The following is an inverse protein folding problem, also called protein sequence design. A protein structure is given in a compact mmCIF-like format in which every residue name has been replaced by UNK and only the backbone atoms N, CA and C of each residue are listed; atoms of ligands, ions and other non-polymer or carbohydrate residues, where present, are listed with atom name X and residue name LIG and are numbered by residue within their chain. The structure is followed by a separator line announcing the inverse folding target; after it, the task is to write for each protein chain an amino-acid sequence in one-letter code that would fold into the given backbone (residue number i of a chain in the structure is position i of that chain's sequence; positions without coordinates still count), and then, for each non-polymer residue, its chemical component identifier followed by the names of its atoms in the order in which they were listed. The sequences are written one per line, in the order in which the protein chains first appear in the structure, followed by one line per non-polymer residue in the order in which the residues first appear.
data_IF_819850650077
#
_entry.id   IF_819850650077
#
_cell.length_a   1.000
_cell.length_b   1.000
_cell.length_c   1.000
_cell.angle_alpha   90.00
_cell.angle_beta   90.00
_cell.angle_gamma   90.00
#
_symmetry.space_group_name_H-M   'P 1'
#
loop_
_entity.id
_entity.type
_entity.pdbx_description
1 polymer ?
#
# COMPACT_ATOMS: atom_id res chain seq x y z
N UNK A 1 2.27 -9.61 -16.76
CA UNK A 1 4.08 -10.32 -16.42
C UNK A 1 3.64 -10.44 -15.13
N UNK A 2 3.92 -11.71 -14.98
CA UNK A 2 4.38 -12.69 -13.70
C UNK A 2 5.54 -11.82 -12.75
N UNK A 3 5.25 -12.35 -11.75
CA UNK A 3 6.15 -11.74 -10.59
C UNK A 3 7.32 -12.51 -11.10
N UNK A 4 8.58 -12.05 -10.97
CA UNK A 4 10.05 -12.70 -11.19
C UNK A 4 10.62 -12.90 -9.72
N UNK A 5 11.07 -14.62 -9.92
CA UNK A 5 11.91 -15.32 -9.00
C UNK A 5 13.34 -15.33 -9.15
N UNK A 6 14.16 -14.67 -9.55
CA UNK A 6 15.57 -14.53 -9.91
C UNK A 6 16.35 -13.67 -9.54
N UNK A 7 15.02 -12.20 -8.55
CA UNK A 7 15.89 -10.88 -7.75
C UNK A 7 15.87 -11.91 -6.88
N UNK A 8 16.62 -10.85 -5.80
CA UNK A 8 17.00 -11.38 -4.30
C UNK A 8 15.74 -10.95 -3.64
N UNK A 9 14.68 -10.25 -3.91
CA UNK A 9 13.51 -10.59 -2.83
C UNK A 9 12.48 -12.22 -4.00
N UNK A 10 12.64 -12.71 -3.17
CA UNK A 10 12.04 -13.72 -3.19
C UNK A 10 10.77 -14.21 -3.21
N UNK A 11 9.76 -14.38 -4.10
CA UNK A 11 8.27 -14.25 -3.80
C UNK A 11 7.78 -15.81 -3.02
N UNK A 12 6.84 -15.66 -2.19
CA UNK A 12 6.20 -16.56 -1.94
C UNK A 12 4.97 -17.07 -1.96
N UNK A 13 3.80 -15.92 -2.06
CA UNK A 13 2.71 -15.47 -2.84
C UNK A 13 2.71 -13.79 -3.16
N UNK A 14 1.93 -14.02 -4.46
CA UNK A 14 2.07 -12.93 -5.21
C UNK A 14 0.78 -12.81 -6.02
N UNK A 15 0.44 -11.27 -6.77
CA UNK A 15 -0.28 -11.08 -7.35
C UNK A 15 0.11 -10.05 -8.78
N UNK A 16 0.05 -11.53 -9.71
CA UNK A 16 0.64 -11.20 -11.02
C UNK A 16 -0.82 -10.32 -11.57
N UNK A 17 0.23 -9.69 -12.77
CA UNK A 17 -0.63 -8.33 -13.67
C UNK A 17 -1.16 -7.34 -12.47
N UNK A 18 -0.18 -6.79 -11.89
CA UNK A 18 -0.85 -6.11 -10.89
C UNK A 18 -1.47 -4.53 -11.96
N UNK A 19 -0.29 -4.02 -12.76
CA UNK A 19 -1.15 -2.86 -14.01
C UNK A 19 -2.17 -2.84 -13.99
N UNK A 20 -2.78 -4.60 -14.27
CA UNK A 20 -4.21 -4.35 -14.65
C UNK A 20 -5.21 -3.89 -13.49
N UNK A 21 -5.04 -3.83 -12.29
CA UNK A 21 -5.52 -3.28 -11.58
C UNK A 21 -5.42 -2.15 -10.16
N UNK A 22 -4.09 -1.22 -10.84
CA UNK A 22 -3.35 -0.43 -9.93
C UNK A 22 -4.28 1.27 -10.40
N UNK A 23 -5.39 0.82 -9.41
CA UNK A 23 -6.19 2.19 -9.27
C UNK A 23 -6.53 2.85 -10.62
N UNK A 24 -6.10 4.00 -10.59
CA UNK A 24 -6.19 5.06 -11.46
C UNK A 24 -4.96 5.20 -12.99
N UNK A 25 -4.03 4.13 -12.43
CA UNK A 25 -3.18 4.05 -13.01
C UNK A 25 -3.26 2.81 -14.57
N UNK A 26 -3.81 1.79 -13.59
CA UNK A 26 -4.11 1.24 -14.95
C UNK A 26 -4.52 1.22 -15.95
N UNK A 27 -4.88 0.27 -16.99
CA UNK A 27 -4.18 -0.93 -17.28
C UNK A 27 -2.61 -0.84 -17.97
N UNK A 28 -2.26 0.42 -17.65
CA UNK A 28 -0.48 0.58 -18.37
C UNK A 28 0.59 0.87 -17.15
N UNK A 29 0.12 0.55 -15.52
CA UNK A 29 1.16 1.12 -14.92
C UNK A 29 1.88 0.30 -15.14
N UNK A 30 3.28 0.80 -14.81
CA UNK A 30 4.79 0.09 -14.35
C UNK A 30 4.78 -1.17 -12.62
N UNK A 31 3.49 -1.03 -11.99
CA UNK A 31 3.42 -1.55 -11.13
C UNK A 31 3.04 -2.86 -11.77
N UNK A 32 4.07 -3.80 -11.85
CA UNK A 32 3.36 -5.17 -12.62
C UNK A 32 3.16 -6.05 -11.91
N UNK A 33 3.79 -6.32 -10.76
CA UNK A 33 2.86 -7.39 -9.64
C UNK A 33 2.94 -7.04 -7.73
N UNK A 34 2.50 -7.36 -7.15
CA UNK A 34 2.96 -7.76 -5.44
C UNK A 34 3.18 -8.90 -5.03
N UNK A 35 4.31 -8.98 -4.10
CA UNK A 35 4.67 -9.93 -3.55
C UNK A 35 4.49 -9.72 -2.05
N UNK A 36 4.62 -11.00 -1.39
CA UNK A 36 5.34 -11.47 -0.25
C UNK A 36 6.00 -12.59 -0.30
N UNK A 37 7.13 -12.07 0.39
CA UNK A 37 8.19 -13.73 0.67
C UNK A 37 9.27 -12.56 1.10
N UNK A 38 10.47 -13.26 0.97
CA UNK A 38 11.52 -13.37 1.45
C UNK A 38 12.28 -11.97 0.88
N UNK A 39 12.56 -11.10 2.10
CA UNK A 39 13.13 -9.93 2.06
C UNK A 39 14.34 -9.82 1.16
N UNK A 40 14.72 -8.78 0.18
CA UNK A 40 16.01 -8.57 -0.37
C UNK A 40 17.41 -8.13 0.81
N UNK A 41 16.73 -7.29 1.48
CA UNK A 41 17.52 -6.68 2.81
C UNK A 41 17.97 -7.74 3.85
N UNK A 42 16.96 -8.77 4.40
CA UNK A 42 17.58 -9.82 4.83
C UNK A 42 16.67 -10.80 5.23
N UNK A 43 17.63 -12.22 4.70
CA UNK A 43 17.51 -13.39 3.86
C UNK A 43 16.22 -14.20 5.30
N UNK A 44 16.31 -13.48 6.59
CA UNK A 44 15.36 -14.38 7.45
C UNK A 44 14.12 -13.36 8.22
N UNK A 45 14.08 -12.37 6.65
CA UNK A 45 12.75 -11.60 7.11
C UNK A 45 11.72 -11.65 6.07
N UNK A 46 10.69 -11.57 5.74
CA UNK A 46 9.59 -11.74 4.75
C UNK A 46 8.97 -10.11 4.82
N UNK A 47 8.80 -9.73 3.86
CA UNK A 47 8.73 -8.35 3.27
C UNK A 47 7.39 -8.29 2.60
N UNK A 48 6.82 -7.03 2.51
CA UNK A 48 5.79 -6.67 0.80
C UNK A 48 6.23 -5.61 0.13
N UNK A 49 6.40 -6.39 -1.24
CA UNK A 49 6.99 -6.08 -2.23
C UNK A 49 6.34 -4.79 -3.75
N UNK A 50 6.47 -4.42 -4.25
CA UNK A 50 5.93 -3.73 -5.23
C UNK A 50 6.90 -3.77 -6.15
N UNK A 51 6.81 -5.05 -7.48
CA UNK A 51 7.60 -4.69 -8.43
C UNK A 51 7.27 -4.29 -10.09
N UNK A 52 8.30 -2.77 -10.01
CA UNK A 52 8.25 -2.30 -11.19
C UNK A 52 8.86 -2.81 -12.24
N UNK A 53 8.49 -2.47 -13.49
CA UNK A 53 9.50 -2.46 -14.84
C UNK A 53 9.29 -1.93 -15.25
N UNK A 54 10.09 -1.21 -16.25
CA UNK A 54 10.41 -0.24 -16.91
C UNK A 54 10.46 -0.10 -17.99
N UNK A 55 10.02 -1.58 -18.74
CA UNK A 55 9.83 -1.74 -20.05
C UNK A 55 11.12 -2.93 -21.02
N UNK A 56 12.26 -2.67 -19.86
CA UNK A 56 13.15 -3.39 -19.98
C UNK A 56 13.52 -4.36 -19.02
N UNK A 57 13.94 -3.52 -18.03
CA UNK A 57 14.23 -4.29 -16.62
C UNK A 57 13.45 -4.24 -15.59
N UNK A 58 13.49 -5.61 -14.43
CA UNK A 58 12.78 -4.54 -13.20
C UNK A 58 13.34 -3.94 -12.85
N UNK A 59 13.00 -2.75 -11.94
CA UNK A 59 13.40 -1.58 -11.65
C UNK A 59 13.80 -2.11 -10.27
N UNK A 60 15.03 -1.37 -9.81
CA UNK A 60 16.20 -1.63 -8.50
C UNK A 60 15.62 -0.79 -7.39
N UNK A 61 14.59 0.15 -7.83
CA UNK A 61 13.55 0.93 -7.25
C UNK A 61 12.12 1.13 -6.89
N UNK A 62 11.88 -0.71 -6.71
CA UNK A 62 10.92 -0.68 -6.47
C UNK A 62 10.59 -0.96 -5.03
N UNK A 63 9.36 -0.49 -4.20
CA UNK A 63 9.12 -0.19 -2.45
C UNK A 63 9.06 -1.58 -2.40
N UNK A 64 9.76 -2.01 -1.03
CA UNK A 64 9.63 -3.02 -0.13
C UNK A 64 9.67 -2.80 0.95
N UNK A 65 9.10 -3.05 1.98
CA UNK A 65 8.91 -2.54 3.59
C UNK A 65 8.39 -4.17 4.25
N UNK A 66 8.58 -3.85 5.31
CA UNK A 66 8.87 -4.79 6.58
C UNK A 66 6.67 -5.04 6.19
N UNK A 67 6.42 -6.63 6.87
CA UNK A 67 5.18 -6.61 7.13
C UNK A 67 4.46 -5.43 8.20
N UNK A 68 5.10 -5.16 9.29
CA UNK A 68 4.38 -4.48 10.16
C UNK A 68 4.78 -3.01 9.91
N UNK A 69 5.52 -2.60 9.31
CA UNK A 69 5.79 -1.50 8.73
C UNK A 69 4.64 -0.91 7.64
N UNK A 70 4.35 -2.18 6.60
CA UNK A 70 3.10 -2.19 5.60
C UNK A 70 1.65 -2.03 6.17
N UNK A 71 1.77 -2.55 7.44
CA UNK A 71 0.00 -2.42 8.30
C UNK A 71 0.27 -1.08 8.92
N UNK A 72 1.49 -0.64 9.41
CA UNK A 72 1.30 0.87 10.00
C UNK A 72 0.75 2.09 9.33
N UNK A 73 1.18 1.78 7.78
CA UNK A 73 0.83 2.48 6.69
C UNK A 73 -0.55 2.36 6.77
N UNK A 74 -1.47 1.37 6.35
CA UNK A 74 -2.61 0.71 6.35
C UNK A 74 -3.26 1.66 7.17
N UNK A 75 -2.76 1.54 8.60
CA UNK A 75 -3.21 2.28 9.86
C UNK A 75 -3.59 4.03 9.86
N UNK A 76 -2.05 4.35 9.04
CA UNK A 76 -2.07 5.62 9.07
C UNK A 76 -3.22 6.28 8.03
N UNK A 77 -3.21 5.71 6.69
CA UNK A 77 -4.25 5.96 5.51
C UNK A 77 -5.34 5.80 6.32
N UNK A 78 -6.49 4.76 6.73
CA UNK A 78 -7.72 4.73 7.49
C UNK A 78 -7.83 6.11 8.77
N UNK A 79 -6.74 6.50 9.85
CA UNK A 79 -6.57 6.94 10.68
C UNK A 79 -6.80 8.69 9.77
N UNK A 80 -6.46 8.88 8.59
CA UNK A 80 -6.30 10.14 8.13
C UNK A 80 -7.45 10.36 7.01
N UNK A 81 -8.27 9.23 7.35
CA UNK A 81 -8.95 9.31 6.78
C UNK A 81 -10.55 9.64 7.58
N UNK A 82 -10.11 9.41 8.86
CA UNK A 82 -11.13 9.78 9.63
C UNK A 82 -10.96 11.11 10.60
N UNK A 83 -9.74 11.70 10.22
CA UNK A 83 -8.95 12.77 11.20
C UNK A 83 -10.05 14.26 10.77
N UNK A 84 -10.24 14.96 11.79
CA UNK A 84 -10.35 16.19 12.27
C UNK A 84 -9.43 17.33 12.50
N UNK A 85 -9.12 17.94 11.84
CA UNK A 85 -8.20 19.50 12.20
C UNK A 85 -9.19 20.35 13.77
N UNK A 86 -10.18 20.10 13.81
CA UNK A 86 -10.57 21.10 14.98
C UNK A 86 -10.59 20.20 16.04
N UNK A 87 -9.96 18.73 16.13
CA UNK A 87 -10.08 17.76 17.32
C UNK A 87 -8.47 17.76 17.64
N UNK A 88 -8.05 17.87 17.04
CA UNK A 88 -6.39 17.83 16.37
C UNK A 88 -5.94 16.47 17.65
N UNK A 89 -6.95 15.63 17.43
CA UNK A 89 -6.69 14.42 18.68
C UNK A 89 -6.38 12.94 17.46
N UNK A 90 -4.99 12.53 17.93
CA UNK A 90 -4.65 11.17 17.61
C UNK A 90 -5.87 9.88 17.36
N UNK A 91 -5.81 9.66 16.21
CA UNK A 91 -7.28 8.74 16.59
C UNK A 91 -6.68 6.87 16.54
N UNK A 92 -5.36 6.52 16.09
CA UNK A 92 -4.16 5.08 16.64
C UNK A 92 -3.49 5.29 17.41
N UNK A 93 -3.44 3.70 17.95
CA UNK A 93 -1.88 4.33 18.72
C UNK A 93 -0.91 5.01 18.13
N UNK A 94 -0.35 4.84 16.99
CA UNK A 94 0.95 5.34 16.19
C UNK A 94 0.88 6.77 16.61
N UNK A 95 -0.01 7.92 17.14
CA UNK A 95 0.17 9.15 17.89
C UNK A 95 0.36 9.93 16.20
N UNK A 96 -0.38 9.75 15.16
CA UNK A 96 -0.32 10.44 14.31
C UNK A 96 -1.15 12.15 14.43
N UNK A 97 0.11 12.86 13.91
CA UNK A 97 -0.31 14.64 13.94
C UNK A 97 -0.46 14.84 12.70
N UNK A 98 -1.53 15.99 12.52
CA UNK A 98 -1.81 17.01 11.34
C UNK A 98 -1.00 17.75 11.33
N UNK A 99 0.30 17.91 10.69
CA UNK A 99 1.43 18.55 10.66
C UNK A 99 0.91 20.11 9.66
N UNK A 100 0.15 20.01 8.61
CA UNK A 100 -0.09 21.33 7.65
C UNK A 100 -1.85 21.32 8.02
N UNK A 101 -2.20 21.77 8.93
CA UNK A 101 -3.79 22.31 9.04
C UNK A 101 -4.35 22.89 8.09
N UNK A 102 -3.82 24.18 7.00
CA UNK A 102 -4.22 24.46 5.87
C UNK A 102 -4.24 23.61 4.74
N UNK A 103 -3.79 22.54 5.28
CA UNK A 103 -3.80 21.78 3.35
C UNK A 103 -4.82 20.72 4.06
N UNK A 104 -4.98 20.05 5.82
CA UNK A 104 -5.95 19.11 5.63
C UNK A 104 -7.07 18.95 5.15
N UNK A 105 -7.89 20.09 4.72
CA UNK A 105 -9.39 19.43 3.48
C UNK A 105 -9.00 19.53 1.99
N UNK A 106 -7.58 19.77 1.90
CA UNK A 106 -7.09 18.98 0.33
C UNK A 106 -6.95 17.46 0.57
N UNK A 107 -6.64 17.12 1.67
CA UNK A 107 -7.12 16.04 2.24
C UNK A 107 -7.83 14.78 2.07
N UNK A 108 -9.07 15.59 2.96
CA UNK A 108 -10.30 14.71 2.75
C UNK A 108 -11.25 14.68 1.28
N UNK A 109 -10.88 15.94 0.67
CA UNK A 109 -11.21 16.18 -0.53
C UNK A 109 -10.89 15.05 -1.33
N UNK A 110 -9.31 14.83 -1.52
CA UNK A 110 -8.83 14.00 -2.49
C UNK A 110 -9.53 12.51 -1.97
N UNK A 111 -9.91 12.08 -0.48
CA UNK A 111 -10.40 10.93 -0.61
C UNK A 111 -11.79 10.70 -0.72
N UNK A 112 -12.71 11.99 -0.70
CA UNK A 112 -13.88 11.99 -1.63
C UNK A 112 -14.11 12.07 -3.05
N UNK A 113 -13.01 12.29 -3.13
CA UNK A 113 -13.18 12.04 -4.61
C UNK A 113 -12.24 10.67 -5.62
N UNK A 114 -11.87 10.36 -4.74
CA UNK A 114 -11.11 8.99 -4.69
C UNK A 114 -12.15 7.75 -4.06
N UNK A 115 -13.40 8.03 -3.43
CA UNK A 115 -13.79 6.63 -3.43
C UNK A 115 -14.47 5.60 -3.94
N UNK A 116 -14.45 5.96 -5.90
CA UNK A 116 -14.81 4.45 -6.35
C UNK A 116 -13.56 3.80 -5.71
N UNK A 117 -12.58 3.96 -6.18
CA UNK A 117 -10.96 3.62 -6.17
C UNK A 117 -10.55 2.69 -4.77
N UNK A 118 -11.29 3.47 -3.67
CA UNK A 118 -10.89 3.48 -2.14
C UNK A 118 -11.74 2.43 -1.45
N UNK A 119 -12.75 2.87 -1.53
CA UNK A 119 -13.90 2.15 -0.54
C UNK A 119 -14.38 0.06 -1.18
N UNK A 120 -13.97 0.00 -2.35
CA UNK A 120 -13.63 -1.82 -2.38
C UNK A 120 -12.45 -1.95 -2.08
N UNK A 121 -11.53 -1.13 -1.88
CA UNK A 121 -10.49 -1.85 -1.10
C UNK A 121 -10.33 -2.03 0.09
N UNK A 122 -11.17 -0.82 0.75
CA UNK A 122 -11.45 -0.77 2.11
C UNK A 122 -12.48 -2.08 2.76
N UNK A 123 -13.48 -2.42 1.61
CA UNK A 123 -14.31 -3.31 1.97
C UNK A 123 -13.46 -4.94 1.71
N UNK A 124 -12.80 -5.00 0.89
CA UNK A 124 -12.03 -6.33 0.55
C UNK A 124 -11.30 -6.52 2.07
N UNK A 125 -9.92 -5.44 2.10
CA UNK A 125 -9.52 -5.63 4.30
C UNK A 125 -10.56 -5.68 4.97
N UNK A 126 -11.44 -4.68 5.18
CA UNK A 126 -12.49 -5.60 6.15
C UNK A 126 -12.96 -6.98 6.18
N UNK A 127 -13.38 -7.40 4.64
CA UNK A 127 -13.71 -9.08 4.81
C UNK A 127 -12.56 -9.66 5.21
N UNK A 128 -11.15 -9.07 5.05
CA UNK A 128 -10.08 -10.30 4.95
C UNK A 128 -9.98 -10.12 6.75
N UNK A 129 -10.23 -8.92 7.18
CA UNK A 129 -9.66 -9.03 9.05
C UNK A 129 -10.61 -9.58 10.00
N UNK A 130 -11.88 -9.67 9.13
CA UNK A 130 -13.20 -10.18 9.94
C UNK A 130 -13.17 -11.77 9.98
N UNK A 131 -12.69 -12.65 8.97
CA UNK A 131 -12.04 -13.62 8.92
C UNK A 131 -11.07 -14.00 9.75
N UNK A 132 -9.89 -13.44 9.76
CA UNK A 132 -8.38 -13.50 10.65
C UNK A 132 -8.63 -13.33 11.87
N UNK A 133 -9.54 -12.11 12.73
CA UNK A 133 -9.30 -11.76 13.90
C UNK A 133 -10.97 -12.11 14.49
#
# INVERSE_FOLDING_TARGET
MTVPQHLQHKPIIAVNDYDKKDGQYAPNSDAKALSIGQAQYDEDEISAKIFRHTGHNWSRQSEELPIHRTLDLAILVVASMLSDSAGQKSLSSLNEKIIDPKRHQELLDYYKANKKILQPRLQELQKLLNTIL
#
